data_IF_995957764082
#
_entry.id   IF_995957764082
#
_cell.length_a   1.000
_cell.length_b   1.000
_cell.length_c   1.000
_cell.angle_alpha   90.00
_cell.angle_beta   90.00
_cell.angle_gamma   90.00
#
_symmetry.space_group_name_H-M   'P 1'
#
loop_
_entity.id
_entity.type
_entity.pdbx_description
1 polymer ?
#
# COMPACT_ATOMS: atom_id res chain seq x y z
N UNK A 1 -4.00 7.13 9.70
CA UNK A 1 -3.15 6.66 8.45
C UNK A 1 -1.96 5.08 9.16
N UNK A 2 -1.96 4.04 8.78
CA UNK A 2 -1.08 3.06 9.22
C UNK A 2 0.08 3.53 9.29
N UNK A 3 0.68 3.60 10.67
CA UNK A 3 2.45 4.04 10.64
C UNK A 3 2.69 2.63 10.34
N UNK A 4 4.52 3.17 10.15
CA UNK A 4 5.12 1.93 9.78
C UNK A 4 5.60 0.97 10.96
N UNK A 5 4.66 0.53 11.93
CA UNK A 5 4.57 -0.70 12.76
C UNK A 5 3.62 -1.31 12.60
N UNK A 6 2.60 -0.74 12.32
CA UNK A 6 0.82 -1.48 11.31
C UNK A 6 1.34 -2.33 10.49
N UNK A 7 2.47 -1.37 9.42
CA UNK A 7 2.64 -2.19 8.20
C UNK A 7 3.62 -3.44 7.96
N UNK A 8 4.80 -3.26 9.21
CA UNK A 8 5.54 -4.35 9.81
C UNK A 8 4.36 -5.08 9.90
N UNK A 9 3.66 -5.31 10.79
CA UNK A 9 2.36 -6.63 11.23
C UNK A 9 1.87 -6.83 9.90
N UNK A 10 1.44 -5.89 9.22
CA UNK A 10 0.76 -6.91 7.51
C UNK A 10 1.95 -7.68 6.41
N UNK A 11 3.30 -7.31 7.10
CA UNK A 11 4.17 -7.85 6.49
C UNK A 11 4.37 -9.16 7.00
N UNK A 12 4.55 -8.75 8.41
CA UNK A 12 4.79 -10.34 8.94
C UNK A 12 3.74 -11.18 8.96
N UNK A 13 2.46 -10.81 8.77
CA UNK A 13 0.80 -11.55 8.55
C UNK A 13 1.36 -12.34 7.57
N UNK A 14 1.77 -11.82 6.28
CA UNK A 14 2.16 -12.04 4.67
C UNK A 14 3.11 -13.00 4.56
N UNK A 15 4.18 -12.87 5.37
CA UNK A 15 5.07 -13.78 5.76
C UNK A 15 4.92 -14.93 6.48
N UNK A 16 4.09 -15.33 7.37
CA UNK A 16 3.84 -16.49 8.21
C UNK A 16 3.22 -17.25 6.98
N UNK A 17 1.94 -16.53 6.56
CA UNK A 17 1.08 -17.54 5.34
C UNK A 17 2.01 -18.02 4.41
N UNK A 18 2.66 -17.18 3.86
CA UNK A 18 3.61 -17.53 2.23
C UNK A 18 4.60 -18.70 3.09
N UNK A 19 5.39 -19.00 4.30
CA UNK A 19 6.13 -19.77 5.22
C UNK A 19 5.16 -20.76 5.35
N UNK A 20 4.01 -20.72 5.59
CA UNK A 20 2.78 -21.68 6.16
C UNK A 20 2.75 -22.71 4.97
N UNK A 21 2.16 -21.73 3.61
CA UNK A 21 1.63 -22.61 2.37
C UNK A 21 2.98 -23.53 1.86
N UNK A 22 4.93 -22.75 2.15
CA UNK A 22 5.83 -23.43 1.45
C UNK A 22 5.71 -24.53 2.44
N UNK A 23 5.78 -25.06 3.36
CA UNK A 23 5.76 -25.90 4.12
C UNK A 23 4.53 -26.83 3.77
N UNK A 24 3.69 -26.63 3.63
CA UNK A 24 2.75 -27.60 3.12
C UNK A 24 2.88 -27.99 2.00
N UNK A 25 3.21 -26.94 0.52
CA UNK A 25 3.47 -27.36 -0.92
C UNK A 25 4.91 -28.09 -0.97
N UNK A 26 5.67 -27.45 -0.36
CA UNK A 26 7.08 -27.94 -0.62
C UNK A 26 8.06 -26.78 -1.94
N UNK A 27 7.08 -25.72 -2.16
CA UNK A 27 7.38 -24.70 -3.14
C UNK A 27 6.93 -23.77 -2.72
N UNK A 28 7.55 -22.43 -3.22
CA UNK A 28 7.66 -21.09 -2.74
C UNK A 28 5.96 -20.38 -3.16
N UNK A 29 4.95 -20.22 -2.66
CA UNK A 29 3.82 -19.59 -3.43
C UNK A 29 3.53 -18.95 -3.99
N UNK A 30 3.72 -18.68 -5.69
CA UNK A 30 3.31 -18.33 -6.73
C UNK A 30 1.94 -17.60 -6.97
N UNK A 31 1.94 -16.37 -7.23
CA UNK A 31 0.72 -15.37 -7.45
C UNK A 31 0.78 -14.77 -8.28
N UNK A 32 -0.84 -13.91 -8.82
CA UNK A 32 -1.08 -13.17 -9.67
C UNK A 32 -1.61 -11.63 -9.08
N UNK A 33 -1.45 -10.57 -9.91
CA UNK A 33 -2.45 -9.29 -9.36
C UNK A 33 -3.32 -9.15 -9.71
N UNK A 34 -4.40 -8.77 -8.80
CA UNK A 34 -5.64 -8.68 -9.41
C UNK A 34 -5.93 -7.47 -9.09
N UNK A 35 -6.41 -6.43 -9.69
CA UNK A 35 -6.89 -5.12 -9.58
C UNK A 35 -8.55 -4.82 -9.56
N UNK A 36 -9.20 -4.28 -8.60
CA UNK A 36 -11.27 -4.09 -8.60
C UNK A 36 -10.94 -2.68 -8.85
N UNK A 37 -10.84 -1.94 -10.11
CA UNK A 37 -11.27 -0.46 -10.12
C UNK A 37 -12.44 0.04 -10.04
N UNK A 38 -13.49 -0.99 -9.85
CA UNK A 38 -14.74 -0.61 -9.62
C UNK A 38 -15.22 -0.39 -8.11
N UNK A 39 -14.23 -0.22 -7.27
CA UNK A 39 -14.43 -0.44 -5.87
C UNK A 39 -13.12 1.07 -5.83
N UNK A 40 -12.41 1.67 -6.61
CA UNK A 40 -11.65 2.80 -6.61
C UNK A 40 -12.81 3.99 -5.82
N UNK A 41 -11.63 4.90 -5.59
CA UNK A 41 -12.63 6.24 -5.61
C UNK A 41 -12.92 7.00 -6.70
N UNK A 42 -13.76 8.19 -6.37
CA UNK A 42 -14.24 8.93 -8.03
C UNK A 42 -13.55 10.13 -7.31
N UNK A 43 -12.20 10.93 -7.90
CA UNK A 43 -12.30 12.11 -7.87
C UNK A 43 -13.00 13.34 -8.15
N UNK A 44 -13.07 14.60 -7.46
CA UNK A 44 -14.01 15.59 -8.42
C UNK A 44 -13.48 16.44 -9.27
N UNK A 45 -14.03 17.55 -9.70
CA UNK A 45 -13.54 18.18 -10.50
C UNK A 45 -12.86 19.32 -9.99
N UNK A 46 -13.35 19.82 -8.50
CA UNK A 46 -12.21 20.63 -7.61
C UNK A 46 -10.87 19.52 -7.34
N UNK A 47 -11.12 18.36 -6.88
CA UNK A 47 -9.90 17.74 -6.28
C UNK A 47 -9.77 15.96 -7.24
N UNK A 48 -9.11 16.34 -8.04
CA UNK A 48 -8.93 14.72 -8.67
C UNK A 48 -8.25 14.32 -7.57
N UNK A 49 -8.18 13.14 -7.27
CA UNK A 49 -7.73 11.91 -7.01
C UNK A 49 -8.10 10.58 -8.12
N UNK A 50 -6.68 10.25 -7.61
CA UNK A 50 -6.26 8.92 -8.62
C UNK A 50 -6.01 7.64 -7.70
N UNK A 51 -6.75 6.83 -7.15
CA UNK A 51 -6.26 5.43 -6.64
C UNK A 51 -5.07 4.57 -6.83
N UNK A 52 -4.99 4.90 -8.49
CA UNK A 52 -4.13 3.54 -8.99
C UNK A 52 -3.22 4.40 -9.93
N UNK A 53 -2.29 4.56 -10.15
CA UNK A 53 -1.01 4.68 -10.91
C UNK A 53 -0.16 3.66 -11.28
N UNK A 54 0.68 3.31 -12.62
CA UNK A 54 1.44 2.59 -12.70
C UNK A 54 2.68 3.48 -13.82
N UNK A 55 3.76 2.10 -13.92
CA UNK A 55 4.85 2.67 -14.14
C UNK A 55 4.89 1.30 -15.29
N UNK A 56 5.07 1.76 -16.60
CA UNK A 56 5.79 0.18 -17.47
C UNK A 56 6.51 0.81 -17.91
N UNK A 57 8.12 -0.38 -17.24
CA UNK A 57 9.22 -0.23 -17.33
C UNK A 57 9.50 -0.93 -18.86
N UNK A 58 10.54 -2.02 -18.53
CA UNK A 58 10.08 -2.51 -20.21
C UNK A 58 9.41 -4.01 -20.54
N UNK A 59 8.69 -3.61 -19.26
CA UNK A 59 7.29 -5.02 -19.81
C UNK A 59 6.37 -4.72 -21.17
N UNK A 60 6.26 -5.87 -21.80
CA UNK A 60 5.35 -6.12 -22.88
C UNK A 60 4.57 -6.74 -23.12
N UNK A 61 2.85 -6.33 -23.69
CA UNK A 61 2.24 -7.13 -24.04
C UNK A 61 2.19 -8.77 -24.45
N UNK A 62 3.48 -8.83 -25.59
CA UNK A 62 4.01 -10.05 -25.60
C UNK A 62 4.02 -11.37 -24.70
N UNK A 63 4.65 -10.97 -23.25
CA UNK A 63 4.80 -11.02 -21.96
C UNK A 63 3.87 -12.17 -21.79
N UNK A 64 2.95 -11.28 -21.59
CA UNK A 64 1.22 -11.84 -21.14
C UNK A 64 0.42 -11.72 -22.11
N UNK A 65 0.26 -12.32 -23.46
CA UNK A 65 -0.35 -12.20 -24.74
C UNK A 65 -1.83 -13.02 -24.51
N UNK A 66 -1.84 -13.41 -23.39
CA UNK A 66 -3.17 -14.31 -22.87
C UNK A 66 -4.78 -13.20 -22.59
N UNK A 67 -6.03 -13.23 -23.52
CA UNK A 67 -6.55 -11.92 -23.19
C UNK A 67 -7.62 -13.00 -22.05
N UNK A 68 -7.87 -11.91 -20.94
CA UNK A 68 -8.77 -12.47 -20.37
C UNK A 68 -10.08 -11.50 -20.00
N UNK A 69 -11.41 -12.30 -19.65
CA UNK A 69 -12.43 -11.24 -19.52
C UNK A 69 -12.51 -10.39 -18.86
N UNK A 70 -12.54 -9.11 -19.05
CA UNK A 70 -12.73 -8.08 -18.04
C UNK A 70 -13.97 -7.83 -17.45
N UNK A 71 -14.38 -7.40 -16.29
CA UNK A 71 -15.68 -7.24 -15.82
C UNK A 71 -15.93 -5.63 -16.05
N UNK A 72 -17.42 -5.89 -16.95
CA UNK A 72 -17.85 -4.31 -17.29
C UNK A 72 -17.74 -3.29 -16.42
N UNK A 73 -18.07 -3.24 -15.19
CA UNK A 73 -17.98 -2.20 -14.23
C UNK A 73 -16.04 -1.91 -14.26
N UNK A 74 -15.41 -2.55 -14.20
CA UNK A 74 -13.73 -2.68 -14.03
C UNK A 74 -13.36 -1.66 -15.81
N UNK A 75 -13.99 -2.21 -16.65
CA UNK A 75 -13.52 -1.63 -17.54
C UNK A 75 -14.17 -0.29 -17.72
N UNK A 76 -15.60 0.19 -17.42
CA UNK A 76 -15.75 1.54 -16.90
C UNK A 76 -14.73 2.50 -16.39
N UNK A 77 -14.37 1.90 -15.64
CA UNK A 77 -12.98 2.58 -14.38
C UNK A 77 -11.78 2.78 -14.98
N UNK A 78 -11.07 2.29 -16.04
CA UNK A 78 -10.20 2.30 -16.93
C UNK A 78 -10.03 3.76 -17.54
N UNK A 79 -9.25 4.45 -17.01
CA UNK A 79 -9.49 5.94 -17.82
C UNK A 79 -9.03 6.05 -19.49
N UNK A 80 -9.86 6.48 -20.14
CA UNK A 80 -8.94 6.61 -21.41
C UNK A 80 -7.83 6.90 -21.89
N UNK A 81 -7.01 7.57 -20.74
CA UNK A 81 -5.66 8.29 -20.64
C UNK A 81 -4.74 7.68 -19.82
N UNK A 82 -4.97 6.77 -18.89
CA UNK A 82 -4.18 6.05 -18.39
C UNK A 82 -3.05 4.66 -17.72
N UNK A 83 -1.88 4.70 -17.59
CA UNK A 83 -1.29 4.25 -17.82
C UNK A 83 -1.26 2.45 -17.15
N UNK A 84 -2.45 2.09 -16.06
CA UNK A 84 -2.38 1.15 -15.79
C UNK A 84 -3.47 -0.25 -16.18
N UNK A 85 -4.50 0.22 -17.30
CA UNK A 85 -4.96 -0.37 -18.15
C UNK A 85 -4.55 -1.61 -18.62
N UNK A 86 -3.29 -1.84 -18.87
CA UNK A 86 -3.06 -3.03 -19.29
C UNK A 86 -3.23 -4.33 -18.02
N UNK A 87 -3.01 -3.67 -16.72
CA UNK A 87 -3.01 -4.67 -15.86
C UNK A 87 -4.56 -5.66 -16.08
N UNK A 88 -5.45 -5.16 -16.73
CA UNK A 88 -6.90 -5.72 -16.83
C UNK A 88 -6.75 -6.70 -18.38
N UNK A 89 -7.55 -7.43 -18.11
CA UNK A 89 -7.97 -8.01 -19.46
C UNK A 89 -7.06 -8.67 -20.46
N UNK A 90 -5.88 -9.16 -19.46
CA UNK A 90 -5.16 -10.65 -19.89
C UNK A 90 -4.77 -11.31 -18.73
N UNK A 91 -4.54 -12.94 -18.79
CA UNK A 91 -3.93 -13.26 -18.21
C UNK A 91 -2.80 -13.16 -17.70
N UNK A 92 -2.38 -12.46 -16.02
CA UNK A 92 -1.35 -11.80 -16.16
C UNK A 92 -0.46 -12.88 -15.32
N UNK A 93 0.84 -13.42 -15.67
CA UNK A 93 1.70 -14.79 -15.49
C UNK A 93 2.44 -14.72 -13.83
N UNK A 94 1.57 -16.21 -13.20
CA UNK A 94 1.99 -16.04 -12.07
C UNK A 94 3.67 -15.97 -11.27
N UNK A 95 4.06 -16.00 -10.60
CA UNK A 95 5.59 -15.94 -10.04
C UNK A 95 5.62 -15.31 -8.71
N UNK A 96 6.91 -15.68 -8.12
CA UNK A 96 6.77 -15.72 -6.59
C UNK A 96 6.23 -14.34 -6.03
N UNK A 97 5.57 -15.01 -4.92
CA UNK A 97 4.85 -14.03 -4.03
C UNK A 97 6.05 -13.27 -2.96
N UNK A 98 6.00 -11.78 -2.97
CA UNK A 98 6.80 -11.53 -2.01
C UNK A 98 6.59 -10.30 -1.26
N UNK A 99 6.81 -9.67 0.00
CA UNK A 99 6.38 -8.76 0.64
C UNK A 99 7.94 -8.12 1.54
N UNK A 100 7.51 -6.49 1.36
CA UNK A 100 8.33 -5.50 2.23
C UNK A 100 7.42 -4.05 2.74
N UNK A 101 8.39 -3.78 3.63
CA UNK A 101 7.76 -2.61 3.97
C UNK A 101 8.90 -1.54 4.05
N UNK A 102 8.65 -0.53 3.53
CA UNK A 102 9.58 0.70 3.56
C UNK A 102 9.08 1.55 4.40
N UNK A 103 8.82 2.38 4.84
CA UNK A 103 8.49 3.64 6.29
C UNK A 103 6.67 3.64 5.64
N UNK A 104 6.03 4.20 4.93
CA UNK A 104 4.74 4.25 5.26
C UNK A 104 4.34 3.19 3.89
N UNK A 105 4.76 2.69 3.55
CA UNK A 105 4.62 1.76 2.45
C UNK A 105 4.77 0.50 2.25
N UNK A 106 4.09 -0.55 1.54
CA UNK A 106 3.96 -1.76 1.65
C UNK A 106 4.36 -2.37 0.11
N UNK A 107 5.16 -2.80 -0.16
CA UNK A 107 5.18 -3.46 -1.39
C UNK A 107 4.93 -4.93 -1.47
N UNK A 108 3.92 -5.31 -2.69
CA UNK A 108 3.89 -6.86 -3.05
C UNK A 108 4.15 -7.16 -4.83
N UNK A 109 5.02 -8.02 -4.61
CA UNK A 109 5.33 -8.65 -5.29
C UNK A 109 4.69 -10.14 -6.05
N UNK A 110 4.04 -9.88 -7.03
CA UNK A 110 3.63 -10.88 -8.32
C UNK A 110 3.79 -11.00 -9.78
N UNK A 111 4.87 -11.94 -9.85
CA UNK A 111 4.89 -11.95 -11.43
C UNK A 111 5.65 -11.14 -11.83
N UNK A 112 5.31 -10.54 -12.73
CA UNK A 112 6.16 -9.33 -13.69
C UNK A 112 5.43 -7.72 -12.94
N UNK A 113 5.14 -8.06 -11.82
CA UNK A 113 4.20 -6.93 -11.52
C UNK A 113 4.49 -6.66 -9.82
N UNK A 114 5.06 -5.60 -9.90
CA UNK A 114 5.09 -5.28 -8.17
C UNK A 114 4.15 -3.93 -7.46
N UNK A 115 2.76 -4.30 -6.92
CA UNK A 115 1.86 -3.68 -6.66
C UNK A 115 2.57 -2.80 -4.86
N UNK A 116 2.54 -1.31 -4.81
CA UNK A 116 3.14 -0.68 -3.61
C UNK A 116 1.75 -0.08 -3.24
N UNK A 117 1.60 0.13 -1.99
CA UNK A 117 0.23 0.24 -1.38
C UNK A 117 0.76 1.56 -0.60
N UNK A 118 -0.14 2.31 -0.07
CA UNK A 118 0.43 3.20 0.52
C UNK A 118 -1.94 3.28 1.35
N UNK A 119 -1.99 2.91 3.09
CA UNK A 119 -3.09 2.29 3.01
C UNK A 119 -4.03 3.56 3.32
N UNK A 120 -3.68 5.09 3.34
CA UNK A 120 -3.94 6.00 3.68
C UNK A 120 -4.85 5.60 4.75
N UNK A 121 -6.02 6.47 5.69
CA UNK A 121 -7.07 6.42 6.89
C UNK A 121 -7.49 5.06 7.37
N UNK A 122 -7.94 4.15 5.98
CA UNK A 122 -8.61 3.06 6.52
C UNK A 122 -8.65 1.50 5.51
N UNK A 123 -7.77 1.65 4.99
CA UNK A 123 -7.06 0.97 4.31
C UNK A 123 -6.50 -0.58 5.24
N UNK A 124 -6.79 -1.48 5.10
CA UNK A 124 -6.05 -2.73 5.47
C UNK A 124 -5.69 -3.97 4.63
N UNK A 125 -4.55 -4.67 4.98
CA UNK A 125 -4.36 -5.98 4.31
C UNK A 125 -5.27 -7.36 5.16
N UNK A 126 -5.80 -8.30 4.36
CA UNK A 126 -6.01 -9.37 5.36
C UNK A 126 -5.44 -10.70 4.28
N UNK A 127 -5.20 -11.64 4.60
CA UNK A 127 -5.36 -12.70 4.35
C UNK A 127 -6.27 -14.04 4.55
N UNK A 128 -7.01 -14.71 3.09
CA UNK A 128 -7.82 -15.19 3.04
C UNK A 128 -7.67 -16.77 2.24
N UNK A 129 -8.54 -17.94 2.67
CA UNK A 129 -8.52 -18.42 1.70
C UNK A 129 -9.06 -18.20 -0.37
N UNK A 130 -9.00 -18.82 -1.19
CA UNK A 130 -8.97 -18.28 -2.32
C UNK A 130 -10.36 -18.76 -2.72
N UNK A 131 -11.21 -19.47 -2.33
CA UNK A 131 -12.75 -20.23 -2.44
C UNK A 131 -13.52 -18.78 -2.04
N UNK A 132 -12.93 -18.24 -0.61
CA UNK A 132 -13.82 -17.22 0.00
C UNK A 132 -13.70 -15.92 -0.95
N UNK A 133 -12.67 -15.37 -1.10
CA UNK A 133 -12.11 -14.54 -2.14
C UNK A 133 -13.28 -14.44 -3.17
N UNK A 134 -13.07 -15.69 -4.12
CA UNK A 134 -13.98 -15.62 -5.64
C UNK A 134 -15.48 -15.62 -5.01
N UNK A 135 -16.14 -15.96 -3.99
CA UNK A 135 -17.42 -16.23 -3.54
C UNK A 135 -17.82 -14.65 -2.99
N UNK A 136 -16.82 -13.62 -2.63
CA UNK A 136 -17.01 -12.19 -2.66
C UNK A 136 -16.63 -11.40 -3.83
N UNK A 137 -15.98 -11.79 -4.55
CA UNK A 137 -15.49 -10.86 -5.98
C UNK A 137 -17.00 -10.89 -6.71
N UNK A 138 -17.34 -12.55 -6.77
CA UNK A 138 -18.19 -12.97 -7.58
C UNK A 138 -19.63 -12.05 -8.25
N UNK A 139 -20.30 -10.85 -6.75
CA UNK A 139 -21.40 -10.30 -6.89
C UNK A 139 -20.85 -8.91 -6.09
N UNK A 140 -21.12 -8.21 -6.71
CA UNK A 140 -20.86 -6.87 -6.24
C UNK A 140 -22.16 -5.60 -6.38
N UNK A 141 -22.24 -4.33 -5.75
CA UNK A 141 -23.48 -3.64 -5.81
C UNK A 141 -22.90 -2.56 -5.76
N UNK A 142 -24.31 -1.51 -6.15
CA UNK A 142 -23.80 -0.20 -6.17
C UNK A 142 -23.61 0.27 -4.52
N UNK A 143 -22.53 1.84 -5.02
CA UNK A 143 -22.30 2.24 -3.10
C UNK A 143 -23.11 2.90 -3.06
N UNK A 144 -23.00 3.58 -1.72
CA UNK A 144 -23.89 4.34 -0.93
C UNK A 144 -23.69 5.98 -1.59
N UNK A 145 -23.89 6.29 -2.36
CA UNK A 145 -24.62 7.44 -2.48
C UNK A 145 -25.36 7.84 -2.83
N UNK A 146 -25.87 9.10 -2.59
CA UNK A 146 -27.63 9.97 -2.94
C UNK A 146 -27.38 10.14 -4.30
N UNK A 147 -26.51 10.43 -5.50
CA UNK A 147 -26.81 10.54 -6.59
C UNK A 147 -26.26 8.81 -6.76
N UNK A 148 -27.48 8.67 -7.45
CA UNK A 148 -27.70 7.42 -8.09
C UNK A 148 -26.18 6.78 -9.28
N UNK A 149 -26.08 7.49 -10.23
CA UNK A 149 -25.42 7.65 -11.13
C UNK A 149 -23.82 7.91 -11.01
N UNK A 150 -23.33 8.26 -9.52
CA UNK A 150 -21.97 7.96 -8.83
C UNK A 150 -22.51 6.89 -7.80
N UNK A 151 -23.68 6.49 -7.57
CA UNK A 151 -23.39 5.19 -6.85
C UNK A 151 -22.98 3.82 -7.74
N UNK A 152 -23.58 4.11 -8.91
CA UNK A 152 -23.30 2.97 -9.78
C UNK A 152 -22.03 2.77 -10.77
N UNK A 153 -21.21 3.67 -10.05
CA UNK A 153 -19.65 3.97 -10.58
C UNK A 153 -18.85 3.32 -9.21
N UNK A 154 -19.01 3.43 -7.87
CA UNK A 154 -18.70 3.34 -6.54
C UNK A 154 -19.46 1.99 -6.42
N UNK A 155 -19.00 0.41 -7.04
CA UNK A 155 -19.12 -0.80 -6.50
C UNK A 155 -18.57 -0.84 -5.55
N UNK A 156 -19.41 -1.55 -4.73
CA UNK A 156 -18.74 -2.75 -3.45
C UNK A 156 -19.13 -4.41 -3.72
N UNK A 157 -18.00 -4.86 -3.08
CA UNK A 157 -18.45 -6.42 -3.13
C UNK A 157 -19.52 -6.67 -1.83
N UNK A 158 -19.87 -7.68 -2.05
CA UNK A 158 -21.39 -8.62 -0.68
C UNK A 158 -20.44 -9.10 0.04
N UNK A 159 -20.57 -8.67 1.43
CA UNK A 159 -20.21 -10.18 1.64
C UNK A 159 -21.07 -10.95 2.39
N UNK A 160 -20.42 -12.44 2.30
CA UNK A 160 -21.20 -13.60 2.47
C UNK A 160 -21.40 -14.01 3.76
N UNK A 161 -22.91 -13.97 4.19
CA UNK A 161 -23.16 -14.28 5.44
C UNK A 161 -22.72 -14.83 6.97
N UNK A 162 -21.88 -15.66 5.88
CA UNK A 162 -20.94 -16.72 7.01
C UNK A 162 -19.61 -15.66 8.00
N UNK A 163 -19.57 -15.15 6.81
CA UNK A 163 -18.49 -13.77 7.41
C UNK A 163 -18.64 -12.83 8.11
N UNK A 164 -20.40 -12.77 8.89
CA UNK A 164 -21.30 -11.38 9.39
C UNK A 164 -21.17 -12.17 11.17
N UNK A 165 -20.22 -11.90 12.16
CA UNK A 165 -20.81 -12.06 13.08
C UNK A 165 -22.05 -11.94 13.62
N UNK A 166 -22.87 -12.56 14.31
CA UNK A 166 -24.39 -12.65 15.08
C UNK A 166 -25.02 -11.77 15.51
N UNK A 167 -23.89 -10.67 16.11
CA UNK A 167 -24.26 -9.01 16.63
C UNK A 167 -24.03 -8.16 16.21
N UNK A 168 -23.70 -8.60 14.65
CA UNK A 168 -23.68 -6.89 13.85
C UNK A 168 -24.87 -6.69 13.29
N UNK A 169 -25.03 -5.65 12.51
CA UNK A 169 -25.96 -4.82 12.17
C UNK A 169 -26.71 -5.38 11.35
N UNK A 170 -27.92 -6.42 11.99
CA UNK A 170 -28.91 -6.44 10.83
C UNK A 170 -29.15 -6.17 9.71
N UNK A 171 -29.62 -4.83 9.95
CA UNK A 171 -30.46 -4.51 8.81
C UNK A 171 -29.68 -3.39 7.83
N UNK A 172 -28.54 -3.73 7.56
CA UNK A 172 -27.55 -3.22 6.62
C UNK A 172 -26.85 -4.52 5.44
N UNK A 173 -26.86 -4.59 4.54
CA UNK A 173 -25.94 -5.37 3.73
C UNK A 173 -24.83 -4.98 3.81
N UNK A 174 -24.08 -6.17 4.25
CA UNK A 174 -22.62 -5.77 4.59
C UNK A 174 -21.92 -6.16 3.66
N UNK A 175 -20.55 -4.93 3.22
CA UNK A 175 -19.82 -4.48 1.95
C UNK A 175 -18.20 -4.41 2.60
N UNK A 176 -17.47 -4.91 1.18
CA UNK A 176 -16.21 -4.86 1.17
C UNK A 176 -15.73 -3.99 0.34
N UNK A 177 -15.00 -3.25 -0.15
CA UNK A 177 -14.43 -2.86 -1.07
C UNK A 177 -12.98 -3.16 -1.23
N UNK A 178 -12.69 -4.20 -1.91
CA UNK A 178 -11.22 -4.91 -2.33
C UNK A 178 -10.83 -4.24 -3.28
N UNK A 179 -9.58 -4.02 -3.40
CA UNK A 179 -9.30 -2.75 -4.00
C UNK A 179 -7.77 -3.42 -5.25
N UNK A 180 -7.39 -4.21 -4.60
CA UNK A 180 -6.25 -5.39 -5.03
C UNK A 180 -6.27 -6.24 -3.87
N UNK A 181 -5.69 -7.29 -4.99
CA UNK A 181 -5.36 -8.60 -4.33
C UNK A 181 -4.29 -9.54 -4.98
N UNK A 182 -3.39 -10.06 -4.01
CA UNK A 182 -2.25 -11.26 -4.84
C UNK A 182 -3.31 -12.23 -4.20
N UNK A 183 -3.03 -12.62 -5.56
CA UNK A 183 -3.74 -14.19 -6.43
C UNK A 183 -2.94 -15.65 -5.96
N UNK A 184 -3.10 -16.70 -5.53
CA UNK A 184 -2.05 -17.84 -5.24
C UNK A 184 -3.28 -18.66 -5.35
N UNK A 185 -2.69 -19.99 -5.46
CA UNK A 185 -3.40 -20.97 -5.76
C UNK A 185 -5.14 -21.47 -4.41
N UNK A 186 -4.00 -21.45 -3.35
CA UNK A 186 -4.82 -22.15 -2.38
C UNK A 186 -5.46 -20.40 -1.31
N UNK A 187 -4.69 -19.40 -1.32
CA UNK A 187 -4.46 -18.32 -0.34
C UNK A 187 -4.60 -16.99 -0.86
N UNK A 188 -5.18 -16.15 -0.42
CA UNK A 188 -5.18 -14.53 -1.37
C UNK A 188 -4.92 -13.50 -0.40
N UNK A 189 -4.34 -12.36 -0.55
CA UNK A 189 -3.97 -11.64 -0.06
C UNK A 189 -4.50 -10.23 -0.62
N UNK A 190 -5.67 -9.69 0.42
CA UNK A 190 -6.30 -8.90 -0.19
C UNK A 190 -5.88 -7.36 0.45
N UNK A 191 -6.55 -6.32 -0.58
CA UNK A 191 -6.01 -5.07 -0.18
C UNK A 191 -7.22 -4.31 0.06
N UNK A 192 -8.47 -3.78 1.36
CA UNK A 192 -9.43 -3.27 1.09
C UNK A 192 -9.37 -1.84 1.89
N UNK A 193 -10.36 -1.07 1.61
CA UNK A 193 -10.50 0.56 1.98
C UNK A 193 -11.95 0.98 2.32
N UNK A 194 -12.12 0.79 3.57
CA UNK A 194 -13.70 1.84 3.64
C UNK A 194 -13.85 2.92 2.79
N UNK A 195 -12.37 3.34 2.80
CA UNK A 195 -13.09 5.26 2.71
C UNK A 195 -12.43 5.17 1.46
N UNK A 196 -11.38 4.11 0.47
CA UNK A 196 -11.21 4.50 -0.34
C UNK A 196 -10.05 5.59 -1.00
N UNK A 197 -9.08 5.63 0.21
CA UNK A 197 -8.04 6.49 -0.32
C UNK A 197 -7.17 5.74 0.05
N UNK A 198 -7.08 4.56 -0.38
CA UNK A 198 -5.52 3.55 -0.26
C UNK A 198 -5.36 4.23 -1.56
N UNK A 199 -3.87 4.42 -2.17
CA UNK A 199 -3.29 4.23 -3.59
C UNK A 199 -2.28 3.30 -3.40
N UNK A 200 -2.20 3.33 -4.97
CA UNK A 200 -1.93 1.45 -5.30
C UNK A 200 -1.26 2.61 -6.44
N UNK A 201 0.22 1.90 -6.19
CA UNK A 201 1.42 2.06 -7.50
C UNK A 201 1.70 0.59 -8.05
N UNK A 202 1.51 0.27 -8.93
CA UNK A 202 1.74 -0.40 -10.00
C UNK A 202 3.12 -0.24 -10.42
N UNK A 203 4.35 -1.02 -10.73
CA UNK A 203 5.31 -1.13 -11.60
C UNK A 203 5.53 -2.51 -12.04
N UNK A 204 5.66 -2.51 -13.50
CA UNK A 204 5.86 -3.36 -14.44
C UNK A 204 7.30 -4.00 -15.17
N UNK A 205 8.06 -4.92 -15.00
CA UNK A 205 9.14 -5.09 -15.51
C UNK A 205 8.93 -6.62 -17.00
N UNK A 206 9.94 -6.58 -17.60
CA UNK A 206 10.21 -7.50 -18.94
C UNK A 206 10.86 -8.76 -18.00
N UNK A 207 11.22 -8.97 -16.87
CA UNK A 207 11.40 -9.62 -15.64
C UNK A 207 11.07 -10.27 -14.81
N UNK A 208 10.92 -11.42 -14.48
CA UNK A 208 9.74 -11.86 -13.25
C UNK A 208 10.77 -11.25 -11.82
N UNK A 209 9.88 -10.55 -11.18
CA UNK A 209 10.60 -9.92 -9.66
C UNK A 209 10.49 -10.59 -8.80
N UNK A 210 11.91 -10.70 -8.30
CA UNK A 210 12.29 -11.45 -6.83
C UNK A 210 12.47 -10.82 -5.52
N UNK A 211 12.77 -11.54 -4.60
CA UNK A 211 12.68 -10.79 -3.08
C UNK A 211 14.33 -9.57 -3.30
N UNK A 212 15.07 -10.30 -4.03
CA UNK A 212 15.92 -9.51 -4.80
C UNK A 212 15.61 -8.10 -5.63
N UNK A 213 14.40 -8.02 -5.24
CA UNK A 213 13.76 -6.95 -6.20
C UNK A 213 13.04 -5.54 -5.11
N UNK A 214 12.98 -6.41 -3.54
CA UNK A 214 12.54 -5.72 -2.38
C UNK A 214 13.43 -5.10 -1.88
N UNK A 215 14.70 -5.54 -1.53
CA UNK A 215 15.92 -4.59 -0.86
C UNK A 215 16.78 -3.22 -1.20
N UNK A 216 17.32 -2.77 -0.34
CA UNK A 216 18.03 -1.19 -0.91
C UNK A 216 19.07 -1.61 -1.86
N UNK A 217 19.50 -2.14 -2.19
CA UNK A 217 20.66 -2.27 -2.55
C UNK A 217 20.83 -2.28 -4.27
N UNK A 218 18.99 -2.96 -4.71
CA UNK A 218 19.31 -2.99 -6.24
C UNK A 218 18.88 -1.56 -7.07
N UNK A 219 19.73 -1.34 -8.68
CA UNK A 219 19.72 -0.94 -9.12
C UNK A 219 18.32 -0.48 -10.28
N UNK A 220 18.06 -1.69 -10.28
CA UNK A 220 16.55 -1.53 -11.13
C UNK A 220 15.43 -0.96 -9.98
N UNK A 221 16.00 -0.43 -9.18
CA UNK A 221 15.18 -0.77 -7.35
C UNK A 221 14.82 1.06 -7.41
N UNK A 222 16.12 1.91 -7.59
CA UNK A 222 16.29 2.99 -7.37
C UNK A 222 14.69 3.91 -7.69
N UNK A 223 13.94 4.14 -8.43
CA UNK A 223 12.55 4.57 -8.65
C UNK A 223 11.60 3.91 -7.82
N UNK A 224 11.21 2.79 -7.50
CA UNK A 224 9.97 2.05 -6.57
C UNK A 224 10.29 3.05 -5.01
N UNK A 225 11.90 2.15 -4.84
CA UNK A 225 12.59 2.91 -3.68
C UNK A 225 12.54 4.69 -3.47
N UNK A 226 12.81 5.31 -4.39
CA UNK A 226 13.26 6.90 -3.36
C UNK A 226 11.92 7.45 -3.96
N UNK A 227 11.10 7.10 -5.26
CA UNK A 227 9.58 8.13 -5.06
C UNK A 227 8.35 7.61 -4.34
N UNK A 228 8.60 6.27 -3.94
CA UNK A 228 7.46 5.71 -3.78
C UNK A 228 7.05 4.85 -2.02
N UNK A 229 8.54 4.76 -1.55
CA UNK A 229 9.20 3.91 -0.45
C UNK A 229 9.73 5.20 0.30
N UNK A 230 9.00 5.66 1.49
CA UNK A 230 9.80 6.44 2.59
C UNK A 230 10.63 5.63 2.76
N UNK A 231 12.30 6.74 2.24
CA UNK A 231 13.23 6.58 3.22
C UNK A 231 13.48 5.88 4.35
N UNK A 232 13.35 5.01 4.68
CA UNK A 232 13.33 4.68 6.59
C UNK A 232 14.93 4.78 7.02
N UNK A 233 14.92 5.96 7.59
CA UNK A 233 16.18 5.94 9.08
C UNK A 233 15.98 5.17 9.89
N UNK A 234 17.04 4.09 10.15
CA UNK A 234 17.31 2.70 11.23
C UNK A 234 16.99 4.49 12.42
N UNK A 235 16.71 4.29 13.10
CA UNK A 235 15.87 4.63 14.71
C UNK A 235 17.16 4.03 15.08
N UNK A 236 18.61 4.36 14.73
CA UNK A 236 19.37 4.49 15.65
C UNK A 236 19.85 5.71 16.08
N UNK A 237 20.53 6.04 16.94
CA UNK A 237 20.68 7.29 18.15
C UNK A 237 21.54 8.63 16.90
N UNK A 238 22.26 7.89 16.15
CA UNK A 238 23.35 9.02 15.22
C UNK A 238 22.14 9.32 14.06
N UNK A 239 21.46 8.33 13.67
CA UNK A 239 20.94 8.78 12.34
C UNK A 239 19.91 10.14 12.29
N UNK A 240 18.96 9.93 13.39
CA UNK A 240 18.04 11.18 13.50
C UNK A 240 18.47 12.36 13.23
N UNK A 241 19.89 12.73 14.28
CA UNK A 241 20.49 13.95 14.35
C UNK A 241 20.77 14.24 12.57
N UNK A 242 22.08 13.19 11.79
CA UNK A 242 22.03 13.08 10.41
C UNK A 242 20.67 13.59 9.55
N UNK A 243 19.73 13.02 10.04
CA UNK A 243 18.75 13.31 9.51
C UNK A 243 18.00 14.81 9.45
N UNK A 244 18.31 15.25 10.33
CA UNK A 244 17.65 17.11 10.88
C UNK A 244 18.68 17.59 10.42
N UNK A 245 20.18 17.55 10.80
CA UNK A 245 21.26 18.47 9.65
C UNK A 245 21.24 18.31 8.41
N UNK A 246 20.15 17.57 7.95
CA UNK A 246 20.28 16.99 6.17
C UNK A 246 18.44 18.24 6.13
N UNK A 247 17.55 17.85 6.60
CA UNK A 247 16.80 18.90 6.70
C UNK A 247 16.78 20.45 6.96
N UNK A 248 17.92 20.70 7.41
CA UNK A 248 18.21 22.01 7.96
C UNK A 248 18.50 22.75 6.13
N UNK A 249 20.12 21.68 5.57
CA UNK A 249 19.94 21.84 4.57
C UNK A 249 19.23 22.27 3.41
N UNK A 250 18.09 21.43 3.84
CA UNK A 250 16.94 21.00 2.50
C UNK A 250 16.28 22.38 2.64
N UNK A 251 15.49 22.80 3.87
CA UNK A 251 14.46 23.98 3.90
C UNK A 251 15.12 25.22 4.11
N UNK A 252 16.55 25.57 4.98
CA UNK A 252 16.87 26.87 5.16
C UNK A 252 16.19 27.43 6.05
N UNK A 253 15.05 26.61 7.02
CA UNK A 253 15.08 26.90 8.17
C UNK A 253 15.34 26.15 9.46
N UNK A 254 15.66 26.91 10.15
CA UNK A 254 15.99 26.34 11.68
C UNK A 254 15.07 26.57 12.40
N UNK A 255 13.83 26.85 12.47
CA UNK A 255 12.74 27.03 13.33
C UNK A 255 11.77 26.08 12.76
N UNK A 256 11.70 25.42 12.57
CA UNK A 256 10.57 23.84 12.00
C UNK A 256 10.17 23.50 13.25
N UNK A 257 9.03 23.27 13.65
CA UNK A 257 9.24 22.52 15.12
C UNK A 257 9.37 20.88 14.90
N UNK A 258 10.12 20.03 15.87
CA UNK A 258 9.82 19.08 15.60
C UNK A 258 9.06 18.00 14.98
N UNK A 259 7.82 18.67 15.65
CA UNK A 259 7.16 17.62 15.32
C UNK A 259 6.61 17.38 13.53
N UNK A 260 6.80 18.41 12.97
CA UNK A 260 6.76 18.97 11.39
C UNK A 260 7.77 18.10 10.89
N UNK A 261 9.07 17.92 11.47
CA UNK A 261 10.51 17.79 10.56
C UNK A 261 9.62 15.79 10.83
N UNK A 262 9.63 15.71 12.02
CA UNK A 262 9.15 14.06 12.04
C UNK A 262 8.17 13.47 11.29
N UNK A 263 6.79 14.44 10.71
CA UNK A 263 5.77 14.08 9.75
C UNK A 263 6.38 13.99 8.99
N UNK A 264 7.66 15.06 8.31
CA UNK A 264 7.98 14.91 6.97
C UNK A 264 8.00 13.23 5.92
N UNK A 265 7.38 12.88 5.56
CA UNK A 265 7.37 12.03 3.94
C UNK A 265 8.26 12.03 3.27
N UNK A 266 9.00 13.06 3.37
CA UNK A 266 10.87 12.74 2.34
C UNK A 266 12.09 13.24 3.41
N UNK A 267 11.84 13.18 4.49
CA UNK A 267 12.55 13.62 5.32
C UNK A 267 12.84 12.12 6.46
N UNK A 268 13.70 12.50 7.11
CA UNK A 268 13.99 11.55 8.41
C UNK A 268 13.15 11.01 9.36
N UNK A 269 11.54 11.10 9.26
CA UNK A 269 10.20 11.11 9.81
C UNK A 269 9.77 10.00 8.97
N UNK A 270 10.10 9.77 7.58
CA UNK A 270 9.60 8.86 6.99
C UNK A 270 9.38 7.44 7.17
N UNK A 271 7.95 7.38 7.53
CA UNK A 271 7.53 6.32 8.66
C UNK A 271 6.45 6.75 10.14
N UNK A 272 6.97 7.83 10.20
CA UNK A 272 6.09 8.49 11.72
C UNK A 272 5.11 8.81 11.17
N UNK A 273 4.01 8.75 11.74
CA UNK A 273 2.71 9.24 11.60
C UNK A 273 2.63 9.70 13.19
N UNK A 274 1.45 10.26 12.99
CA UNK A 274 1.03 11.79 14.17
C UNK A 274 1.12 10.95 15.86
N UNK A 275 0.95 9.48 15.65
CA UNK A 275 0.50 8.96 17.27
C UNK A 275 2.33 8.89 17.27
N UNK A 276 3.04 8.03 16.70
CA UNK A 276 4.19 7.64 16.77
C UNK A 276 4.89 8.72 17.28
N UNK A 277 4.78 10.14 16.14
CA UNK A 277 5.48 11.30 16.95
C UNK A 277 5.29 11.39 17.83
N UNK A 278 4.01 12.00 18.50
CA UNK A 278 3.61 12.29 19.77
C UNK A 278 4.11 11.31 20.89
N UNK A 279 3.86 10.17 20.56
CA UNK A 279 4.61 9.08 21.63
C UNK A 279 6.21 9.24 22.19
N UNK A 280 6.86 9.05 20.78
CA UNK A 280 8.22 9.86 20.51
C UNK A 280 8.42 10.60 21.64
N UNK A 281 8.43 12.04 21.02
CA UNK A 281 8.49 12.84 21.89
C UNK A 281 8.36 13.89 23.17
N UNK A 282 6.56 12.92 23.88
CA UNK A 282 6.41 12.32 24.96
C UNK A 282 6.98 11.61 25.91
N UNK A 283 8.05 10.34 25.09
CA UNK A 283 8.99 9.51 25.91
C UNK A 283 10.30 10.20 26.16
N UNK A 284 10.72 11.49 25.48
CA UNK A 284 12.21 12.03 25.81
C UNK A 284 11.88 13.61 26.15
N UNK A 285 10.73 13.56 27.16
CA UNK A 285 9.96 15.16 27.46
C UNK A 285 10.35 16.30 26.61
N UNK A 286 10.04 16.72 25.10
CA UNK A 286 9.98 17.08 24.24
C UNK A 286 9.41 17.73 23.59
N UNK A 287 8.99 19.13 23.70
CA UNK A 287 7.55 19.86 23.25
C UNK A 287 7.68 19.71 21.78
N UNK A 288 6.47 19.32 21.23
CA UNK A 288 6.51 19.19 19.74
C UNK A 288 7.10 20.55 18.69
N UNK A 289 6.69 21.21 20.03
CA UNK A 289 6.87 22.98 18.89
C UNK A 289 8.06 23.53 19.16
N UNK A 290 8.76 22.50 19.49
CA UNK A 290 10.30 22.84 19.62
C UNK A 290 11.55 22.73 18.52
N UNK A 291 11.81 23.90 18.10
CA UNK A 291 12.53 24.36 17.13
C UNK A 291 13.89 22.92 16.43
N UNK A 292 13.96 22.59 15.81
CA UNK A 292 14.49 21.55 15.52
C UNK A 292 16.25 21.91 15.99
N UNK A 293 16.39 22.85 15.39
CA UNK A 293 17.99 24.11 15.76
C UNK A 293 18.23 23.61 17.30
N UNK A 294 17.18 23.18 18.16
CA UNK A 294 17.81 23.34 19.85
C UNK A 294 18.51 22.30 19.54
N UNK A 295 17.35 20.67 19.12
CA UNK A 295 18.04 19.72 18.95
C UNK A 295 19.32 19.20 18.55
N UNK A 296 19.65 20.08 17.34
CA UNK A 296 20.85 19.93 16.49
C UNK A 296 21.87 20.51 16.81
N UNK A 297 21.58 21.92 17.96
CA UNK A 297 22.77 21.94 18.33
C UNK A 297 23.84 21.77 19.78
N UNK A 298 22.65 20.67 20.66
CA UNK A 298 23.44 19.83 21.20
C UNK A 298 23.16 18.55 21.15
N UNK A 299 24.20 17.92 20.41
CA UNK A 299 24.09 16.49 19.97
C UNK A 299 24.27 15.58 20.96
N UNK A 300 25.34 15.58 22.17
CA UNK A 300 25.41 15.13 23.44
C UNK A 300 24.10 14.90 24.02
N UNK A 301 23.28 15.90 24.18
CA UNK A 301 22.11 16.13 25.12
C UNK A 301 21.25 15.61 25.28
N UNK A 302 21.10 14.83 23.24
CA UNK A 302 20.35 14.44 22.76
C UNK A 302 21.01 13.12 21.72
N UNK A 303 22.05 12.68 22.27
CA UNK A 303 22.46 11.77 21.56
C UNK A 303 22.13 10.31 22.19
N UNK A 304 21.21 10.15 23.03
CA UNK A 304 20.00 9.12 23.38
C UNK A 304 18.95 9.27 22.59
N UNK A 305 18.59 10.30 21.91
CA UNK A 305 17.11 9.89 21.00
C UNK A 305 17.41 8.91 19.87
#
# INVERSE_FOLDING_TARGET
MPESQDLIAFKHRVQCMLQDAYKEDGYWPDGVLHISPRTFAEGTAAKPYETMSAEIGEWSPSLEPVPAPINEHDQRRVPKNRDWGYLLGRELKPGPVHVAVRGKSLALIAGYHTLVVHFDLEGSLRTMKREHFDEIVATCVPGNNPKAAKAACLRSFIMPPKFIEAGARQKKVHKINIMAAIVMDENVIIISDFSRMTQLHAVSSDSLFTLNDLLPESIIRAFILIIYLTPVFPFSSGTLVFGLASVEVQTGSLNTPIIDVLLNVAGPGAGVGQHLANNLLYGIPLHPDTPSSVICSDSEAYSEL
#
